data_IF_803991174468
#
_entry.id   IF_803991174468
#
_cell.length_a   1.000
_cell.length_b   1.000
_cell.length_c   1.000
_cell.angle_alpha   90.00
_cell.angle_beta   90.00
_cell.angle_gamma   90.00
#
_symmetry.space_group_name_H-M   'P 1'
#
loop_
_entity.id
_entity.type
_entity.pdbx_description
1 polymer ?
#
# COMPACT_ATOMS: atom_id res chain seq x y z
N UNK A 1 -3.57 -6.45 -7.25
CA UNK A 1 -2.11 -7.49 -6.93
C UNK A 1 -2.53 -8.63 -7.65
N UNK A 2 -2.68 -8.74 -8.54
CA UNK A 2 -2.98 -9.93 -9.25
C UNK A 2 -4.89 -10.10 -9.13
N UNK A 3 -4.92 -11.44 -7.86
CA UNK A 3 -6.86 -11.65 -7.88
C UNK A 3 -6.32 -10.74 -6.76
N UNK A 4 -5.99 -10.12 -5.92
CA UNK A 4 -6.30 -9.42 -5.02
C UNK A 4 -6.79 -8.08 -5.47
N UNK A 5 -8.06 -7.43 -4.63
CA UNK A 5 -8.54 -6.23 -5.25
C UNK A 5 -8.54 -5.89 -3.89
N UNK A 6 -8.87 -4.34 -3.39
CA UNK A 6 -8.25 -3.08 -2.76
C UNK A 6 -9.10 -2.13 -2.75
N UNK A 7 -9.94 -1.08 -2.35
CA UNK A 7 -10.74 -0.02 -2.26
C UNK A 7 -9.26 0.56 -2.50
N UNK A 8 -9.69 1.95 -3.60
CA UNK A 8 -8.74 2.82 -3.66
C UNK A 8 -8.52 3.94 -2.43
N UNK A 9 -9.36 3.98 -1.78
CA UNK A 9 -9.56 4.29 -0.31
C UNK A 9 -8.36 3.62 0.91
N UNK A 10 -8.61 2.25 0.73
CA UNK A 10 -7.93 1.71 1.33
C UNK A 10 -6.38 2.32 1.14
N UNK A 11 -5.59 1.76 -0.23
CA UNK A 11 -4.81 2.12 -0.76
C UNK A 11 -4.39 2.92 -0.35
N UNK A 12 -4.97 4.17 -0.36
CA UNK A 12 -4.80 6.04 -0.35
C UNK A 12 -3.84 5.94 1.63
N UNK A 13 -5.10 5.02 2.27
CA UNK A 13 -4.82 5.56 3.52
C UNK A 13 -3.61 4.42 3.82
N UNK A 14 -2.99 3.30 3.57
CA UNK A 14 -1.48 2.54 3.82
C UNK A 14 -0.94 3.63 2.80
N UNK A 15 -0.93 4.28 1.35
CA UNK A 15 -0.33 5.52 1.64
C UNK A 15 0.98 6.58 2.23
N UNK A 16 -0.67 6.66 3.02
CA UNK A 16 -0.25 7.67 4.67
C UNK A 16 0.79 7.66 5.43
N UNK A 17 0.14 5.70 5.88
CA UNK A 17 0.57 5.39 7.29
C UNK A 17 2.43 4.75 6.35
N UNK A 18 2.72 4.31 5.10
CA UNK A 18 3.54 4.80 4.42
C UNK A 18 4.66 5.87 4.76
N UNK A 19 3.72 6.82 4.32
CA UNK A 19 5.23 7.70 4.13
C UNK A 19 5.30 8.78 5.64
N UNK A 20 4.35 8.62 6.59
CA UNK A 20 4.70 8.98 7.94
C UNK A 20 5.87 8.65 8.43
N UNK A 21 6.01 7.50 8.41
CA UNK A 21 6.90 7.02 9.27
C UNK A 21 8.13 7.10 8.17
N UNK A 22 8.09 7.49 6.91
CA UNK A 22 9.37 7.96 6.17
C UNK A 22 9.56 9.42 6.16
N UNK A 23 8.84 10.05 7.25
CA UNK A 23 9.06 11.63 7.27
C UNK A 23 9.83 11.60 9.03
N UNK A 24 9.40 10.82 9.72
CA UNK A 24 9.92 10.78 11.12
C UNK A 24 11.82 9.93 10.91
N UNK A 25 12.09 9.06 9.77
CA UNK A 25 13.55 9.07 9.81
C UNK A 25 14.17 8.85 8.24
N UNK A 26 14.66 9.94 8.03
CA UNK A 26 15.53 10.43 6.91
C UNK A 26 16.97 9.00 6.47
N UNK A 27 17.36 8.50 7.71
CA UNK A 27 18.18 7.67 7.74
C UNK A 27 17.61 6.20 7.44
N UNK A 28 16.24 6.08 7.67
CA UNK A 28 15.86 4.80 7.40
C UNK A 28 15.20 4.42 6.32
N UNK A 29 15.28 5.02 5.08
CA UNK A 29 15.38 4.27 3.62
C UNK A 29 15.83 3.07 3.39
N UNK A 30 17.00 2.28 4.55
CA UNK A 30 16.94 0.64 4.12
C UNK A 30 16.18 0.46 5.34
N UNK A 31 15.58 0.57 6.27
CA UNK A 31 14.66 0.01 7.20
C UNK A 31 13.01 0.06 6.28
N UNK A 32 12.67 0.54 5.10
CA UNK A 32 11.71 0.43 4.63
C UNK A 32 11.69 -1.59 4.63
N UNK A 33 12.25 -1.57 4.22
CA UNK A 33 12.83 -3.34 3.81
C UNK A 33 12.25 -3.85 4.84
N UNK A 34 12.02 -3.83 6.31
CA UNK A 34 11.63 -4.30 7.36
C UNK A 34 10.38 -3.42 8.32
N UNK A 35 9.76 -2.53 7.47
CA UNK A 35 8.59 -1.85 7.76
C UNK A 35 7.31 -2.22 7.54
N UNK A 36 6.38 -3.42 8.17
CA UNK A 36 5.24 -3.77 7.96
C UNK A 36 4.23 -3.23 8.01
N UNK A 37 3.26 -2.42 7.43
CA UNK A 37 1.99 -1.99 7.96
C UNK A 37 0.99 -2.92 8.93
N UNK A 38 1.25 -4.01 9.13
CA UNK A 38 0.19 -5.49 9.48
C UNK A 38 0.42 -5.09 10.96
N UNK A 39 1.45 -4.56 11.66
CA UNK A 39 1.44 -3.94 12.89
C UNK A 39 0.92 -2.59 13.07
N UNK A 40 0.40 -1.84 12.39
CA UNK A 40 -0.48 -0.82 12.81
C UNK A 40 -1.80 -0.80 12.81
N UNK A 41 -2.32 -0.23 13.90
CA UNK A 41 -3.90 -0.37 14.67
C UNK A 41 -4.49 0.40 13.49
N UNK A 42 -4.21 1.27 12.53
CA UNK A 42 -4.87 2.55 11.52
C UNK A 42 -4.99 1.84 10.09
N UNK A 43 -4.37 -0.14 10.22
CA UNK A 43 -4.43 -0.47 8.87
C UNK A 43 -5.77 -1.08 8.05
N UNK A 44 -6.69 -0.79 7.18
CA UNK A 44 -7.76 -1.13 6.93
C UNK A 44 -8.02 -2.86 6.98
N UNK A 45 -8.79 -3.23 7.10
CA UNK A 45 -9.24 -4.59 7.74
C UNK A 45 -8.57 -5.76 6.35
N UNK A 46 -9.13 -4.86 4.75
CA UNK A 46 -9.11 -5.51 3.62
C UNK A 46 -7.48 -6.22 3.46
N UNK A 47 -6.32 -5.10 4.06
CA UNK A 47 -5.13 -5.68 4.07
C UNK A 47 -5.04 -6.75 5.66
N UNK A 48 -5.43 -7.12 6.48
CA UNK A 48 -5.31 -8.31 7.07
C UNK A 48 -5.19 -9.77 6.44
N UNK A 49 -5.81 -9.99 5.11
CA UNK A 49 -5.69 -11.61 4.10
C UNK A 49 -4.74 -11.27 4.03
N UNK A 50 -3.54 -9.87 3.48
CA UNK A 50 -2.44 -9.79 3.04
C UNK A 50 -1.10 -9.88 4.17
N UNK A 51 -1.50 -9.78 5.15
CA UNK A 51 -0.59 -9.86 6.59
C UNK A 51 -0.09 -11.44 7.01
N UNK A 52 -1.22 -12.31 6.79
CA UNK A 52 -1.26 -13.84 6.52
C UNK A 52 -0.37 -14.15 5.57
N UNK A 53 -0.14 -13.52 4.45
CA UNK A 53 1.03 -14.25 3.20
C UNK A 53 2.32 -13.92 3.76
N UNK A 54 3.34 -14.86 3.33
CA UNK A 54 4.96 -14.98 3.50
C UNK A 54 5.17 -13.52 2.40
N UNK A 55 4.48 -12.82 1.41
CA UNK A 55 4.88 -12.15 0.64
C UNK A 55 4.38 -10.54 0.57
N UNK A 56 3.49 -10.62 2.04
CA UNK A 56 3.10 -9.29 2.36
C UNK A 56 3.81 -8.37 2.47
N UNK A 57 5.15 -8.12 2.34
CA UNK A 57 5.82 -7.11 2.40
C UNK A 57 5.71 -6.51 0.78
N UNK A 58 5.89 -7.45 -0.23
CA UNK A 58 6.39 -7.29 -1.46
C UNK A 58 4.59 -6.91 -2.00
N UNK A 59 3.92 -6.97 -1.77
CA UNK A 59 2.60 -6.76 -2.22
C UNK A 59 2.22 -5.19 -1.61
N UNK A 60 2.37 -4.75 -0.23
CA UNK A 60 2.50 -3.86 0.42
C UNK A 60 3.58 -2.79 -0.50
N UNK A 61 5.00 -3.11 -0.69
CA UNK A 61 5.69 -2.45 -1.38
C UNK A 61 5.20 -1.79 -2.90
N UNK A 62 4.26 -3.06 -3.93
CA UNK A 62 3.88 -2.73 -5.16
C UNK A 62 2.62 -1.93 -5.01
N UNK A 63 2.05 -1.81 -3.46
CA UNK A 63 0.80 -1.27 -3.69
C UNK A 63 0.66 -0.07 -3.21
N UNK A 64 2.12 0.67 -2.45
CA UNK A 64 2.31 1.63 -2.38
C UNK A 64 3.41 2.69 -3.86
N UNK A 65 3.66 2.04 -4.44
CA UNK A 65 4.55 2.45 -5.29
C UNK A 65 3.24 2.27 -6.66
N UNK A 66 2.03 1.38 -6.69
CA UNK A 66 0.89 1.29 -7.69
C UNK A 66 0.14 2.93 -7.68
N UNK A 67 0.37 3.51 -5.57
CA UNK A 67 -0.25 4.37 -5.67
C UNK A 67 0.51 5.62 -5.26
N UNK A 68 1.69 5.54 -5.77
CA UNK A 68 2.59 7.05 -5.95
C UNK A 68 2.07 7.91 -6.34
N UNK A 69 0.69 7.45 -7.46
CA UNK A 69 0.14 8.28 -8.36
C UNK A 69 -1.24 7.97 -8.25
N UNK A 70 -2.24 8.22 -7.36
CA UNK A 70 -3.42 7.96 -6.27
C UNK A 70 -4.24 8.22 -7.53
N UNK A 71 -4.12 9.75 -8.48
CA UNK A 71 -4.74 10.35 -9.26
C UNK A 71 -4.59 9.60 -9.98
N UNK A 72 -3.71 8.56 -10.57
CA UNK A 72 -3.65 7.52 -11.81
C UNK A 72 -5.22 6.74 -12.01
N UNK A 73 -5.06 6.05 -10.25
CA UNK A 73 -6.30 5.44 -10.64
C UNK A 73 -7.45 6.17 -10.40
N UNK A 74 -7.84 7.64 -10.21
CA UNK A 74 -9.13 8.19 -10.23
C UNK A 74 -9.43 8.78 -11.91
N UNK A 75 -8.34 8.91 -12.19
CA UNK A 75 -8.16 8.73 -14.18
C UNK A 75 -8.31 7.87 -15.03
N UNK A 76 -8.14 6.85 -14.03
CA UNK A 76 -8.05 4.99 -14.64
C UNK A 76 -7.31 4.68 -15.41
N UNK A 77 -6.02 5.47 -15.69
CA UNK A 77 -4.44 5.69 -16.52
C UNK A 77 -3.55 4.37 -15.89
N UNK A 78 -4.03 4.04 -14.74
CA UNK A 78 -2.90 2.61 -14.48
C UNK A 78 -3.37 1.62 -14.36
N UNK A 79 -3.23 0.52 -15.04
CA UNK A 79 -3.28 -1.27 -15.37
C UNK A 79 -4.07 -2.13 -13.72
N UNK A 80 -3.34 -1.26 -12.57
CA UNK A 80 -3.21 -1.57 -11.33
C UNK A 80 -4.50 -1.59 -10.85
N UNK A 81 -4.90 -0.64 -11.53
CA UNK A 81 -6.55 0.06 -10.75
C UNK A 81 -7.93 -1.11 -11.62
N UNK A 82 -8.50 -1.24 -10.53
CA UNK A 82 -10.10 -2.32 -10.87
C UNK A 82 -10.87 -1.60 -11.06
N UNK A 83 -12.15 -1.52 -11.81
CA UNK A 83 -13.59 -1.13 -11.61
C UNK A 83 -13.85 0.43 -12.13
N UNK A 84 -13.03 0.61 -13.01
CA UNK A 84 -13.18 1.86 -14.27
C UNK A 84 -14.28 1.28 -15.30
N UNK A 85 -15.21 2.40 -15.52
CA UNK A 85 -15.64 1.88 -16.80
C UNK A 85 -15.62 2.76 -18.17
#
# INVERSE_FOLDING_TARGET
DGDLKFSLESVKKLKELMNEKRDVNPHLVTSLANYSPCDEEDLPEEFQSVCQREDATKIFERLDLAVQDADLCEICANAACAGCF
#
